data_IF_088963473988
#
_entry.id   IF_088963473988
#
_cell.length_a   1.000
_cell.length_b   1.000
_cell.length_c   1.000
_cell.angle_alpha   90.00
_cell.angle_beta   90.00
_cell.angle_gamma   90.00
#
_symmetry.space_group_name_H-M   'P 1'
#
loop_
_entity.id
_entity.type
_entity.pdbx_description
1 polymer ?
#
# COMPACT_ATOMS: atom_id res chain seq x y z
N UNK A 1 3.92 -33.46 -36.21
CA UNK A 1 5.18 -32.80 -36.16
C UNK A 1 5.07 -31.68 -34.61
N UNK A 2 6.23 -32.03 -33.66
CA UNK A 2 6.01 -31.09 -33.07
C UNK A 2 6.54 -29.72 -32.90
N UNK A 3 6.11 -28.57 -32.86
CA UNK A 3 6.73 -27.54 -32.81
C UNK A 3 6.95 -26.31 -31.57
N UNK A 4 8.07 -26.66 -30.76
CA UNK A 4 8.81 -25.19 -30.09
C UNK A 4 7.53 -24.89 -28.77
N UNK A 5 8.44 -25.44 -27.54
CA UNK A 5 8.47 -24.55 -26.67
C UNK A 5 8.69 -23.17 -26.77
N UNK A 6 8.00 -22.02 -25.59
CA UNK A 6 8.76 -20.88 -25.41
C UNK A 6 8.19 -20.85 -23.92
N UNK A 7 8.88 -20.89 -23.22
CA UNK A 7 9.13 -20.18 -21.95
C UNK A 7 8.95 -18.98 -21.96
N UNK A 8 8.19 -17.66 -21.81
CA UNK A 8 9.09 -16.42 -21.38
C UNK A 8 8.23 -16.26 -20.46
N UNK A 9 8.92 -16.57 -19.09
CA UNK A 9 9.35 -15.87 -17.73
C UNK A 9 9.51 -14.45 -18.14
N UNK A 10 8.49 -13.08 -17.68
CA UNK A 10 8.81 -12.44 -17.45
C UNK A 10 8.75 -12.72 -15.67
N UNK A 11 10.99 -12.12 -15.68
CA UNK A 11 11.19 -12.04 -13.80
C UNK A 11 11.13 -10.66 -13.97
N UNK A 12 9.93 -10.06 -13.05
CA UNK A 12 9.57 -8.69 -12.13
C UNK A 12 10.86 -8.17 -11.26
N UNK A 13 11.90 -9.52 -11.17
CA UNK A 13 12.67 -9.06 -10.20
C UNK A 13 14.09 -8.23 -10.45
N UNK A 14 14.27 -8.03 -11.50
CA UNK A 14 15.46 -7.39 -11.76
C UNK A 14 15.82 -6.19 -11.25
N UNK A 15 15.04 -5.59 -10.24
CA UNK A 15 15.41 -4.64 -9.93
C UNK A 15 15.25 -4.12 -8.52
N UNK A 16 16.03 -5.21 -7.41
CA UNK A 16 16.76 -5.07 -6.09
C UNK A 16 17.59 -6.18 -5.53
N UNK A 17 18.41 -6.53 -6.94
CA UNK A 17 19.48 -7.13 -6.33
C UNK A 17 20.53 -6.48 -5.61
N UNK A 18 19.57 -6.31 -4.10
CA UNK A 18 20.81 -6.30 -2.94
C UNK A 18 21.56 -7.40 -2.19
N UNK A 19 20.44 -8.69 -2.37
CA UNK A 19 20.41 -10.14 -1.93
C UNK A 19 21.57 -10.64 -2.27
N UNK A 20 21.58 -10.36 -3.86
CA UNK A 20 23.26 -11.45 -4.47
C UNK A 20 24.36 -10.70 -3.92
N UNK A 21 24.54 -9.59 -4.59
CA UNK A 21 25.76 -8.51 -4.42
C UNK A 21 26.35 -8.32 -2.73
N UNK A 22 25.47 -8.33 -2.11
CA UNK A 22 25.45 -8.76 -0.58
C UNK A 22 26.08 -10.00 -0.20
N UNK A 23 25.65 -10.93 -0.97
CA UNK A 23 25.90 -12.15 -0.83
C UNK A 23 26.93 -12.80 -1.36
N UNK A 24 27.52 -12.37 -2.54
CA UNK A 24 28.95 -12.14 -3.31
C UNK A 24 29.97 -11.22 -2.41
N UNK A 25 29.40 -10.02 -1.83
CA UNK A 25 30.86 -9.21 -1.30
C UNK A 25 31.36 -10.24 -0.11
N UNK A 26 29.90 -11.01 0.73
CA UNK A 26 30.47 -11.85 1.90
C UNK A 26 31.02 -12.91 1.42
N UNK A 27 31.03 -13.62 0.46
CA UNK A 27 31.48 -14.96 0.18
C UNK A 27 33.11 -14.36 -0.59
N UNK A 28 33.20 -13.38 -1.35
CA UNK A 28 34.74 -12.83 -1.46
C UNK A 28 35.63 -12.62 -0.39
N UNK A 29 35.07 -12.32 0.83
CA UNK A 29 35.39 -11.94 2.03
C UNK A 29 35.86 -13.20 2.72
N UNK A 30 35.06 -13.87 2.88
CA UNK A 30 35.40 -15.34 3.47
C UNK A 30 36.31 -16.00 2.76
N UNK A 31 36.52 -15.72 1.19
CA UNK A 31 37.24 -16.56 1.09
C UNK A 31 38.59 -15.95 0.58
N UNK A 32 38.74 -14.83 0.67
CA UNK A 32 40.14 -13.89 1.36
C UNK A 32 40.54 -14.68 2.46
N UNK A 33 40.00 -14.62 3.67
CA UNK A 33 40.17 -15.21 4.90
C UNK A 33 40.38 -16.24 5.15
N UNK A 34 39.81 -17.09 4.33
CA UNK A 34 40.43 -18.69 3.81
C UNK A 34 41.71 -18.53 3.69
N UNK A 35 42.30 -17.77 2.47
CA UNK A 35 43.03 -18.26 1.72
C UNK A 35 44.31 -17.73 2.86
N UNK A 36 44.01 -16.54 3.74
CA UNK A 36 45.11 -16.49 5.03
C UNK A 36 45.17 -17.42 5.60
N UNK A 37 43.94 -18.01 5.83
CA UNK A 37 44.32 -19.31 7.18
C UNK A 37 44.87 -20.24 6.53
N UNK A 38 45.20 -20.97 5.28
CA UNK A 38 45.76 -22.20 4.81
C UNK A 38 46.90 -21.81 4.14
N UNK A 39 47.30 -20.91 3.50
CA UNK A 39 49.12 -20.31 3.33
C UNK A 39 50.12 -20.60 4.49
N UNK A 40 49.40 -20.39 5.42
CA UNK A 40 50.66 -20.54 6.79
C UNK A 40 50.07 -21.57 7.60
N UNK A 41 50.96 -23.20 7.73
CA UNK A 41 50.35 -24.51 8.54
C UNK A 41 51.09 -23.91 10.23
N UNK A 42 50.49 -22.74 11.01
CA UNK A 42 50.51 -23.02 12.35
C UNK A 42 48.96 -22.71 12.83
N UNK A 43 48.62 -23.60 14.16
CA UNK A 43 47.79 -23.96 14.51
C UNK A 43 47.89 -22.72 15.35
N UNK A 44 46.47 -21.72 14.84
CA UNK A 44 46.35 -20.42 15.95
C UNK A 44 45.63 -20.74 17.25
N UNK A 45 45.57 -21.03 18.22
CA UNK A 45 45.08 -20.66 19.54
C UNK A 45 44.51 -19.16 19.71
N UNK A 46 42.88 -19.36 19.17
CA UNK A 46 42.58 -18.53 19.55
C UNK A 46 42.04 -18.47 21.08
N UNK A 47 42.65 -17.07 21.49
CA UNK A 47 42.38 -16.57 22.92
C UNK A 47 40.58 -16.36 23.33
N UNK A 48 40.46 -16.71 24.28
CA UNK A 48 39.15 -16.70 24.81
C UNK A 48 37.58 -15.60 24.08
N UNK A 49 38.44 -14.70 24.11
CA UNK A 49 37.43 -13.76 23.79
C UNK A 49 37.44 -13.31 22.18
N UNK A 50 37.96 -14.17 21.43
CA UNK A 50 37.79 -14.27 19.82
C UNK A 50 37.13 -15.74 19.40
N UNK A 51 37.18 -16.73 20.51
CA UNK A 51 36.30 -17.76 20.04
C UNK A 51 34.87 -17.31 20.40
N UNK A 52 34.49 -16.14 20.92
CA UNK A 52 33.09 -15.45 21.73
C UNK A 52 32.63 -15.04 20.45
N UNK A 53 33.53 -14.29 19.86
CA UNK A 53 33.46 -13.33 18.60
C UNK A 53 32.87 -14.25 17.03
N UNK A 54 33.09 -15.09 17.26
CA UNK A 54 33.33 -16.06 16.10
C UNK A 54 31.95 -17.43 16.24
N UNK A 55 31.63 -17.74 17.76
CA UNK A 55 30.65 -18.21 18.22
C UNK A 55 29.10 -17.32 17.99
N UNK A 56 29.60 -16.07 17.74
CA UNK A 56 28.17 -15.10 17.73
C UNK A 56 28.06 -15.00 16.11
N UNK A 57 29.03 -14.55 15.41
CA UNK A 57 28.91 -14.64 14.14
C UNK A 57 28.08 -15.99 13.55
N UNK A 58 28.83 -16.96 14.12
CA UNK A 58 28.05 -17.99 13.80
C UNK A 58 26.78 -17.91 14.17
N UNK A 59 26.49 -17.53 14.97
CA UNK A 59 24.80 -18.15 15.39
C UNK A 59 23.87 -16.62 14.48
N UNK A 60 24.89 -15.63 14.38
CA UNK A 60 23.88 -15.28 13.21
C UNK A 60 23.80 -15.36 12.01
N UNK A 61 24.57 -16.01 11.40
CA UNK A 61 24.58 -16.61 10.40
C UNK A 61 23.95 -17.48 10.04
N UNK A 62 23.47 -18.73 11.56
CA UNK A 62 22.75 -19.36 11.74
C UNK A 62 21.22 -18.81 11.80
N UNK A 63 20.89 -17.74 12.24
CA UNK A 63 19.82 -17.05 12.65
C UNK A 63 19.30 -16.60 11.00
N UNK A 64 20.30 -15.97 10.31
CA UNK A 64 19.81 -15.79 8.83
C UNK A 64 19.79 -16.88 7.84
N UNK A 65 20.03 -17.94 8.10
CA UNK A 65 19.60 -19.33 7.39
C UNK A 65 18.37 -19.76 8.22
N UNK A 66 17.95 -19.91 9.00
CA UNK A 66 16.66 -20.38 9.98
C UNK A 66 15.36 -19.30 9.58
N UNK A 67 15.50 -18.13 8.91
CA UNK A 67 14.27 -17.20 8.61
C UNK A 67 13.89 -18.04 7.25
N UNK A 68 12.98 -18.66 7.37
CA UNK A 68 12.00 -19.65 6.77
C UNK A 68 11.35 -18.85 5.55
N UNK A 69 11.79 -18.97 4.02
CA UNK A 69 11.57 -18.39 3.37
C UNK A 69 10.22 -19.15 2.90
N UNK A 70 9.35 -18.46 3.19
CA UNK A 70 7.80 -18.35 3.05
C UNK A 70 7.44 -19.09 1.38
N UNK A 71 7.98 -19.78 0.78
CA UNK A 71 7.66 -19.49 -0.90
C UNK A 71 5.99 -19.65 -0.46
N UNK A 72 5.78 -18.55 -1.38
CA UNK A 72 4.43 -18.42 -1.71
C UNK A 72 3.92 -19.88 -3.00
N UNK A 73 3.13 -20.61 -2.81
CA UNK A 73 2.78 -21.80 -3.43
C UNK A 73 1.53 -21.14 -4.22
N UNK A 74 1.68 -20.55 -5.65
CA UNK A 74 0.22 -20.45 -6.43
C UNK A 74 0.31 -21.66 -7.29
N UNK A 75 -0.89 -21.61 -7.68
CA UNK A 75 -1.21 -22.82 -8.95
C UNK A 75 -0.98 -22.19 -10.16
N UNK A 76 -1.02 -22.99 -11.62
CA UNK A 76 -0.48 -22.30 -12.68
C UNK A 76 -1.72 -21.56 -12.90
N UNK A 77 -3.20 -21.55 -12.74
CA UNK A 77 -3.82 -20.47 -13.05
C UNK A 77 -4.36 -19.30 -11.97
N UNK A 78 -3.39 -19.59 -11.44
CA UNK A 78 -3.11 -18.16 -10.52
C UNK A 78 -2.07 -17.07 -10.76
N UNK A 79 -2.73 -15.71 -10.99
CA UNK A 79 -1.71 -14.49 -10.89
C UNK A 79 -1.92 -13.38 -9.77
N UNK A 80 -0.46 -13.33 -9.69
CA UNK A 80 -1.02 -11.82 -8.15
C UNK A 80 -1.10 -10.20 -9.34
N UNK A 81 -2.10 -10.03 -8.49
CA UNK A 81 -2.42 -8.64 -8.59
C UNK A 81 -1.40 -7.56 -8.35
N UNK A 82 -1.80 -7.90 -6.65
CA UNK A 82 -0.73 -6.80 -5.75
C UNK A 82 -0.08 -7.67 -4.74
N UNK A 83 0.75 -7.31 -4.20
CA UNK A 83 1.46 -7.69 -3.30
C UNK A 83 1.36 -6.71 -2.04
N UNK A 84 1.34 -6.54 -0.81
CA UNK A 84 1.94 -5.99 0.50
C UNK A 84 2.59 -6.86 1.44
N UNK A 85 3.03 -5.93 2.72
CA UNK A 85 3.63 -6.78 4.02
C UNK A 85 2.87 -5.87 5.04
N UNK A 86 2.74 -6.79 5.84
CA UNK A 86 1.89 -6.08 7.07
C UNK A 86 2.90 -5.71 8.20
N UNK A 87 3.03 -4.73 8.96
CA UNK A 87 4.18 -4.77 9.83
C UNK A 87 4.86 -5.82 10.62
N UNK A 88 3.63 -7.18 11.35
CA UNK A 88 4.47 -8.09 11.36
C UNK A 88 5.19 -8.87 10.42
N UNK A 89 5.29 -9.05 9.71
CA UNK A 89 5.86 -9.13 8.37
C UNK A 89 4.78 -10.10 7.37
N UNK A 90 3.67 -10.17 7.85
CA UNK A 90 2.91 -11.20 7.34
C UNK A 90 2.01 -10.39 5.74
N UNK A 91 2.57 -11.24 4.73
CA UNK A 91 2.34 -11.06 3.20
C UNK A 91 0.71 -11.00 2.97
N UNK A 92 0.26 -9.85 2.45
CA UNK A 92 -1.02 -9.96 1.61
C UNK A 92 -1.12 -9.71 0.39
N UNK A 93 -1.89 -10.94 -0.41
CA UNK A 93 -1.62 -10.97 -1.71
C UNK A 93 -2.90 -11.05 -2.09
N UNK A 94 -3.04 -10.13 -3.01
CA UNK A 94 -4.23 -10.09 -4.21
C UNK A 94 -4.00 -10.79 -5.37
N UNK A 95 -4.99 -12.08 -5.60
CA UNK A 95 -4.35 -12.84 -6.59
C UNK A 95 -5.90 -13.11 -7.29
N UNK A 96 -5.80 -13.20 -8.38
CA UNK A 96 -6.58 -13.27 -9.48
C UNK A 96 -7.00 -15.30 -9.70
N UNK A 97 -7.47 -15.76 -10.08
CA UNK A 97 -7.48 -17.50 -10.72
C UNK A 97 -8.59 -17.25 -11.95
N UNK A 98 -8.02 -17.40 -12.65
CA UNK A 98 -8.99 -18.19 -14.01
C UNK A 98 -9.31 -19.88 -13.75
N UNK A 99 -10.85 -19.91 -14.45
CA UNK A 99 -11.12 -20.92 -14.23
C UNK A 99 -11.83 -21.50 -15.34
N UNK A 100 -11.51 -22.71 -15.97
CA UNK A 100 -12.31 -22.96 -17.26
C UNK A 100 -14.17 -23.27 -16.96
N UNK A 101 -14.67 -22.48 -17.43
CA UNK A 101 -16.13 -22.58 -17.33
C UNK A 101 -16.80 -23.59 -18.77
N UNK A 102 -17.88 -23.75 -18.73
CA UNK A 102 -18.04 -24.49 -19.95
C UNK A 102 -18.32 -24.03 -21.14
N UNK A 103 -18.87 -22.25 -21.09
CA UNK A 103 -18.67 -21.93 -21.91
C UNK A 103 -17.87 -20.55 -22.34
N UNK A 104 -17.00 -20.33 -21.12
CA UNK A 104 -16.11 -19.06 -20.96
C UNK A 104 -15.15 -19.45 -19.63
N UNK A 105 -14.40 -18.41 -19.37
CA UNK A 105 -13.01 -18.45 -18.49
C UNK A 105 -13.79 -17.97 -17.55
N UNK A 106 -13.98 -18.47 -16.11
CA UNK A 106 -14.20 -17.38 -15.11
C UNK A 106 -13.27 -17.01 -14.56
N UNK A 107 -13.42 -15.98 -14.13
CA UNK A 107 -12.58 -15.03 -13.14
C UNK A 107 -12.63 -15.16 -11.57
N UNK A 108 -11.86 -15.58 -10.91
CA UNK A 108 -12.44 -15.64 -9.56
C UNK A 108 -10.80 -14.37 -9.23
N UNK A 109 -11.77 -13.35 -8.00
CA UNK A 109 -10.08 -13.01 -7.18
C UNK A 109 -10.03 -13.39 -5.41
N UNK A 110 -8.77 -13.13 -5.01
CA UNK A 110 -8.56 -14.05 -3.67
C UNK A 110 -7.70 -13.10 -3.07
N UNK A 111 -7.62 -13.35 -1.68
CA UNK A 111 -7.10 -12.52 -1.03
C UNK A 111 -5.92 -13.75 0.23
N UNK A 112 -4.96 -13.36 -0.08
CA UNK A 112 -3.87 -14.56 0.61
C UNK A 112 -3.49 -13.93 1.63
N UNK A 113 -3.79 -13.88 2.91
CA UNK A 113 -3.10 -13.66 4.46
C UNK A 113 -2.92 -14.64 4.98
N UNK A 114 -1.46 -14.70 5.23
CA UNK A 114 -0.93 -15.52 5.92
C UNK A 114 -0.70 -17.26 5.73
N UNK A 115 -1.83 -17.91 6.19
CA UNK A 115 -2.21 -18.92 5.59
C UNK A 115 -4.40 -19.22 4.94
N UNK A 116 -4.59 -17.72 5.13
CA UNK A 116 -5.72 -18.12 5.02
C UNK A 116 -6.05 -17.33 3.23
N UNK A 117 -7.13 -18.44 2.03
CA UNK A 117 -7.23 -17.54 1.55
C UNK A 117 -8.89 -17.42 1.62
N UNK A 118 -9.47 -16.31 1.30
CA UNK A 118 -10.91 -15.67 1.56
C UNK A 118 -10.69 -14.56 -0.23
N UNK A 119 -11.94 -15.65 -0.76
CA UNK A 119 -12.67 -14.94 -1.48
C UNK A 119 -12.55 -13.65 -1.83
N UNK A 120 -11.86 -13.34 -3.11
CA UNK A 120 -12.16 -11.56 -3.39
C UNK A 120 -12.84 -11.29 -4.07
N UNK A 121 -13.38 -10.38 -4.33
CA UNK A 121 -14.26 -9.95 -5.28
C UNK A 121 -13.77 -9.96 -6.72
N UNK A 122 -14.57 -9.59 -7.89
CA UNK A 122 -14.15 -9.58 -9.06
C UNK A 122 -13.49 -8.32 -9.61
N UNK A 123 -13.20 -7.55 -8.58
CA UNK A 123 -12.73 -6.51 -9.31
C UNK A 123 -11.87 -5.12 -8.31
N UNK A 124 -11.33 -5.83 -6.80
CA UNK A 124 -11.07 -5.17 -5.79
C UNK A 124 -9.30 -4.23 -5.60
N UNK A 125 -9.55 -3.17 -5.27
CA UNK A 125 -8.31 -2.13 -5.01
C UNK A 125 -7.94 -2.47 -3.41
N UNK A 126 -6.50 -2.80 -3.61
CA UNK A 126 -5.91 -3.02 -2.39
C UNK A 126 -5.07 -2.04 -2.02
N UNK A 127 -5.52 -1.29 -0.85
CA UNK A 127 -4.81 -0.06 -0.55
C UNK A 127 -4.14 -0.56 0.83
N UNK A 128 -3.11 -0.11 1.26
CA UNK A 128 -2.05 -0.65 2.73
C UNK A 128 -2.41 0.72 3.44
N UNK A 129 -2.33 0.90 4.28
CA UNK A 129 -2.22 2.04 5.26
C UNK A 129 -1.15 1.84 6.73
N UNK A 130 -0.85 3.08 7.79
CA UNK A 130 -0.06 3.07 8.37
C UNK A 130 1.08 2.05 8.15
N UNK A 131 2.36 2.38 7.12
CA UNK A 131 2.94 2.23 6.95
C UNK A 131 3.08 0.35 6.79
N UNK A 132 1.78 -0.58 6.73
CA UNK A 132 1.38 -1.65 6.67
C UNK A 132 0.93 -2.66 8.14
N UNK A 133 0.47 -1.48 8.70
CA UNK A 133 -0.23 -1.88 9.93
C UNK A 133 -1.33 -2.88 9.62
N UNK A 134 -2.25 -1.80 9.22
CA UNK A 134 -3.20 -2.37 8.33
C UNK A 134 -3.40 -2.15 6.81
N UNK A 135 -4.76 -2.99 6.23
CA UNK A 135 -5.03 -2.60 4.60
C UNK A 135 -6.67 -2.53 4.50
N UNK A 136 -7.36 -2.01 3.56
CA UNK A 136 -8.06 -2.24 3.09
C UNK A 136 -8.36 -2.83 1.62
N UNK A 137 -9.42 -3.83 1.43
CA UNK A 137 -9.82 -4.54 0.26
C UNK A 137 -10.95 -3.68 0.22
N UNK A 138 -11.35 -2.76 -1.22
CA UNK A 138 -12.88 -2.66 -2.07
C UNK A 138 -13.23 -3.67 -2.35
N UNK A 139 -14.11 -4.14 -2.68
CA UNK A 139 -14.41 -5.29 -3.73
C UNK A 139 -16.33 -4.74 -4.42
N UNK A 140 -16.74 -5.18 -5.58
CA UNK A 140 -18.07 -5.27 -5.66
C UNK A 140 -18.73 -6.60 -5.86
N UNK A 141 -19.91 -6.57 -5.21
CA UNK A 141 -21.25 -7.30 -4.89
C UNK A 141 -22.35 -7.15 -5.89
N UNK A 142 -22.85 -8.48 -5.91
CA UNK A 142 -24.42 -8.15 -6.79
C UNK A 142 -24.86 -6.80 -5.90
N UNK A 143 -24.94 -6.39 -5.12
CA UNK A 143 -25.93 -5.18 -4.01
C UNK A 143 -24.63 -4.13 -3.99
N UNK A 144 -23.65 -3.82 -4.43
CA UNK A 144 -23.17 -2.73 -4.33
C UNK A 144 -21.74 -3.20 -3.80
N UNK A 145 -21.05 -2.02 -3.32
CA UNK A 145 -19.34 -2.10 -3.04
C UNK A 145 -19.38 -2.67 -1.22
N UNK A 146 -18.31 -3.61 -0.66
CA UNK A 146 -18.00 -4.02 0.17
C UNK A 146 -16.95 -3.21 0.55
N UNK A 147 -16.40 -2.96 1.89
CA UNK A 147 -14.97 -2.45 2.38
C UNK A 147 -14.68 -3.16 3.14
N UNK A 148 -13.55 -4.04 3.16
CA UNK A 148 -13.37 -5.02 4.00
C UNK A 148 -11.79 -4.95 4.56
N UNK A 149 -11.54 -4.42 6.05
CA UNK A 149 -10.37 -4.17 6.31
C UNK A 149 -9.60 -5.61 7.39
N UNK A 150 -8.60 -5.34 7.52
CA UNK A 150 -7.40 -6.17 8.20
C UNK A 150 -8.28 -7.12 9.12
N UNK A 151 -8.73 -6.10 10.17
CA UNK A 151 -9.15 -6.33 11.53
C UNK A 151 -10.79 -6.83 11.73
N UNK A 152 -10.69 -7.63 9.96
CA UNK A 152 -12.11 -8.25 10.16
C UNK A 152 -13.54 -6.66 10.21
N UNK A 153 -13.25 -5.69 9.80
CA UNK A 153 -14.19 -4.66 10.14
C UNK A 153 -14.51 -5.21 8.60
N UNK A 154 -16.08 -4.89 8.10
CA UNK A 154 -16.65 -4.96 6.73
C UNK A 154 -17.79 -4.12 6.69
N UNK A 155 -17.30 -2.78 6.25
CA UNK A 155 -18.63 -1.47 5.27
C UNK A 155 -19.43 -2.14 4.07
N UNK A 156 -20.47 -2.93 4.26
CA UNK A 156 -21.46 -3.08 2.97
C UNK A 156 -22.68 -1.61 2.69
N UNK A 157 -22.27 -1.67 1.45
CA UNK A 157 -23.85 -0.44 1.59
C UNK A 157 -24.05 -0.76 -0.23
N UNK A 158 -25.07 0.44 -0.62
CA UNK A 158 -25.48 0.19 -2.02
C UNK A 158 -24.61 1.42 -2.81
N UNK A 159 -23.44 1.21 -2.50
CA UNK A 159 -22.35 1.98 -2.71
C UNK A 159 -21.93 1.66 -4.52
N UNK A 160 -22.35 2.82 -5.51
CA UNK A 160 -22.09 2.88 -6.75
C UNK A 160 -21.04 3.22 -7.31
N UNK A 161 -20.00 4.01 -6.30
CA UNK A 161 -19.01 4.35 -6.70
C UNK A 161 -18.23 4.36 -4.89
N UNK A 162 -16.81 4.10 -4.86
CA UNK A 162 -16.08 4.20 -3.78
C UNK A 162 -14.69 5.36 -4.55
N UNK A 163 -14.55 6.16 -3.71
CA UNK A 163 -13.45 7.24 -3.79
C UNK A 163 -12.12 7.32 -3.02
N UNK A 164 -11.78 8.19 -2.33
CA UNK A 164 -10.59 8.50 -1.63
C UNK A 164 -10.74 7.82 -0.11
N UNK A 165 -9.66 7.26 0.23
CA UNK A 165 -9.88 6.51 1.57
C UNK A 165 -9.00 6.62 2.18
N UNK A 166 -9.43 6.84 3.62
CA UNK A 166 -7.87 6.81 4.83
C UNK A 166 -8.28 6.69 6.10
N UNK A 167 -7.29 6.46 6.81
CA UNK A 167 -7.59 6.07 8.39
C UNK A 167 -7.04 7.07 9.54
N UNK A 168 -7.86 7.03 9.88
CA UNK A 168 -7.42 7.91 11.55
C UNK A 168 -6.25 7.41 12.45
N UNK A 169 -4.79 7.90 12.76
CA UNK A 169 -3.65 7.16 13.15
C UNK A 169 -3.63 5.92 13.83
N UNK A 170 -4.92 6.13 14.84
CA UNK A 170 -4.67 4.98 15.59
C UNK A 170 -5.37 3.74 15.46
N UNK A 171 -5.76 3.30 13.54
CA UNK A 171 -6.40 2.77 12.35
C UNK A 171 -8.29 2.98 12.91
N UNK A 172 -8.45 3.43 13.99
CA UNK A 172 -10.04 3.00 14.47
C UNK A 172 -10.89 3.40 13.87
N UNK A 173 -10.72 4.95 13.23
CA UNK A 173 -11.61 5.16 12.61
C UNK A 173 -11.09 5.10 10.67
N UNK A 174 -12.11 4.80 9.92
CA UNK A 174 -12.26 4.44 8.35
C UNK A 174 -12.81 5.59 7.95
N UNK A 175 -12.68 6.96 7.17
CA UNK A 175 -13.21 7.57 6.21
C UNK A 175 -12.67 7.23 4.73
N UNK A 176 -13.49 7.42 4.21
CA UNK A 176 -14.14 7.14 2.37
C UNK A 176 -15.20 8.28 2.63
N UNK A 177 -15.02 8.34 0.59
CA UNK A 177 -15.76 8.81 -0.12
C UNK A 177 -16.68 7.79 -1.16
N UNK A 178 -17.91 8.02 -1.05
CA UNK A 178 -18.96 6.84 -1.39
C UNK A 178 -20.24 7.70 -2.95
N UNK A 179 -20.27 7.24 -3.44
CA UNK A 179 -21.95 7.23 -4.28
C UNK A 179 -23.19 6.76 -3.74
N UNK A 180 -24.17 7.45 -2.99
CA UNK A 180 -25.34 6.59 -3.42
C UNK A 180 -26.35 7.84 -3.82
N UNK A 181 -26.82 7.01 -5.11
CA UNK A 181 -28.19 7.72 -5.61
C UNK A 181 -27.65 8.97 -6.50
N UNK A 182 -26.76 8.72 -7.02
CA UNK A 182 -26.02 9.87 -7.72
C UNK A 182 -25.70 10.75 -7.23
N UNK A 183 -25.43 10.85 -5.47
CA UNK A 183 -24.75 12.28 -4.88
C UNK A 183 -24.20 11.56 -4.06
N UNK A 184 -22.40 12.46 -4.18
CA UNK A 184 -21.41 12.24 -3.09
C UNK A 184 -21.82 12.32 -1.65
N UNK A 185 -20.67 11.25 -0.76
CA UNK A 185 -20.51 11.28 0.42
C UNK A 185 -19.70 10.86 0.89
N UNK A 186 -19.30 11.07 2.26
CA UNK A 186 -18.18 10.83 3.22
C UNK A 186 -18.34 10.43 4.04
N UNK A 187 -18.10 9.12 4.02
CA UNK A 187 -18.18 8.03 5.34
C UNK A 187 -17.30 8.49 6.19
N UNK A 188 -17.35 9.01 7.41
CA UNK A 188 -16.25 8.96 8.71
C UNK A 188 -16.83 8.17 9.77
N UNK A 189 -15.91 6.97 10.02
CA UNK A 189 -16.72 6.07 11.00
C UNK A 189 -18.22 5.51 10.83
N UNK A 190 -19.01 5.71 11.76
CA UNK A 190 -20.65 5.61 11.34
C UNK A 190 -21.41 6.73 10.88
N UNK A 191 -20.55 7.97 10.35
CA UNK A 191 -21.59 9.24 10.21
C UNK A 191 -21.53 9.22 9.08
N UNK A 192 -22.43 10.02 8.25
CA UNK A 192 -22.04 10.10 6.78
C UNK A 192 -22.22 11.46 6.76
N UNK A 193 -21.49 12.08 5.79
CA UNK A 193 -21.65 14.04 6.06
C UNK A 193 -21.66 13.68 4.00
N UNK A 194 -22.49 14.99 3.87
CA UNK A 194 -23.01 15.62 2.49
C UNK A 194 -24.85 15.58 2.83
N UNK A 195 -25.17 15.62 1.44
CA UNK A 195 -24.57 15.47 0.30
C UNK A 195 -23.68 16.20 -0.39
N UNK A 196 -23.02 16.09 -1.46
CA UNK A 196 -22.18 16.74 -2.46
C UNK A 196 -22.32 16.74 -3.86
N UNK A 197 -21.92 17.47 -4.67
CA UNK A 197 -22.17 17.37 -6.08
C UNK A 197 -20.86 16.40 -6.30
N UNK A 198 -19.59 16.54 -5.87
CA UNK A 198 -18.57 15.89 -5.84
C UNK A 198 -17.75 15.97 -5.04
N UNK A 199 -16.66 14.74 -4.57
CA UNK A 199 -15.50 14.59 -3.65
C UNK A 199 -14.23 14.38 -4.00
N UNK A 200 -13.49 15.51 -3.81
CA UNK A 200 -11.86 14.86 -4.17
C UNK A 200 -10.80 14.13 -3.36
N UNK A 201 -9.90 14.66 -3.11
CA UNK A 201 -8.83 13.97 -2.16
C UNK A 201 -9.70 13.90 -0.93
N UNK A 202 -9.30 13.24 0.15
CA UNK A 202 -9.64 12.67 1.48
C UNK A 202 -8.36 12.11 2.34
N UNK A 203 -8.45 12.95 3.22
CA UNK A 203 -6.93 12.93 3.68
C UNK A 203 -7.68 13.05 5.70
N UNK A 204 -6.55 11.97 6.11
CA UNK A 204 -6.33 12.28 7.90
C UNK A 204 -4.83 13.52 8.19
N UNK A 205 -5.36 14.21 8.94
CA UNK A 205 -3.97 15.42 9.76
C UNK A 205 -4.36 14.97 11.15
N UNK A 206 -3.15 15.42 11.86
CA UNK A 206 -3.02 15.82 13.28
C UNK A 206 -3.15 14.36 13.69
N UNK A 207 -2.35 13.74 12.99
CA UNK A 207 -2.08 12.16 14.05
C UNK A 207 -3.85 11.80 13.69
N UNK A 208 -4.54 11.87 13.00
CA UNK A 208 -5.63 10.90 12.87
C UNK A 208 -6.81 11.59 13.22
N UNK A 209 -6.71 13.16 13.76
CA UNK A 209 -7.59 13.41 14.86
C UNK A 209 -8.19 14.49 13.68
N UNK A 210 -8.11 15.10 12.54
CA UNK A 210 -8.91 15.94 11.54
C UNK A 210 -8.92 15.41 10.65
N UNK A 211 -9.94 15.10 10.27
CA UNK A 211 -10.64 14.84 8.75
C UNK A 211 -10.21 16.07 7.64
N UNK A 212 -9.85 15.89 6.85
CA UNK A 212 -9.68 16.87 5.42
C UNK A 212 -9.99 16.23 4.09
N UNK A 213 -11.57 16.87 3.32
CA UNK A 213 -11.54 16.56 2.18
C UNK A 213 -11.95 17.75 1.52
N UNK A 214 -11.45 17.59 -0.09
CA UNK A 214 -12.60 18.54 -0.94
C UNK A 214 -13.77 18.28 -1.79
N UNK A 215 -14.66 19.05 -1.51
CA UNK A 215 -16.08 18.79 -2.25
C UNK A 215 -16.47 20.11 -2.71
N UNK A 216 -17.43 19.64 -4.01
CA UNK A 216 -18.21 20.15 -4.82
C UNK A 216 -19.50 20.87 -3.94
N UNK A 217 -19.67 21.72 -3.92
CA UNK A 217 -21.10 22.06 -3.51
C UNK A 217 -21.66 23.24 -5.00
N UNK A 218 -22.67 22.55 -5.09
CA UNK A 218 -23.17 23.27 -6.55
C UNK A 218 -22.21 23.45 -7.09
N UNK A 219 -21.64 24.65 -7.65
CA UNK A 219 -20.84 24.58 -8.56
C UNK A 219 -19.32 25.32 -8.27
N UNK A 220 -19.06 25.20 -6.67
CA UNK A 220 -17.82 25.45 -6.17
C UNK A 220 -17.31 24.67 -5.61
N UNK A 221 -15.69 24.69 -5.38
CA UNK A 221 -15.00 24.15 -4.52
C UNK A 221 -14.62 24.02 -3.42
N UNK A 222 -14.61 23.78 -2.06
CA UNK A 222 -14.09 23.85 -0.83
C UNK A 222 -13.08 22.70 -0.32
N UNK A 223 -12.58 23.06 0.70
CA UNK A 223 -11.49 22.22 1.27
C UNK A 223 -12.42 22.62 2.75
N UNK A 224 -12.35 21.02 3.30
CA UNK A 224 -13.30 21.02 4.59
C UNK A 224 -12.43 20.21 5.60
N UNK A 225 -12.07 21.01 6.47
CA UNK A 225 -10.70 21.33 7.66
C UNK A 225 -11.79 21.17 9.09
N UNK A 226 -12.05 19.65 9.08
CA UNK A 226 -12.49 19.49 10.29
C UNK A 226 -14.26 20.02 10.27
N UNK A 227 -14.61 21.21 10.83
CA UNK A 227 -15.37 22.08 10.61
C UNK A 227 -15.43 23.64 10.05
N UNK A 228 -14.05 23.76 10.00
CA UNK A 228 -13.49 24.92 8.87
C UNK A 228 -14.32 24.28 7.57
N UNK A 229 -14.52 25.27 6.45
CA UNK A 229 -14.95 25.41 5.27
C UNK A 229 -14.01 26.51 4.49
N UNK A 230 -12.76 25.93 3.75
CA UNK A 230 -11.86 27.11 2.84
C UNK A 230 -12.19 26.96 1.74
N UNK A 231 -12.28 27.99 1.25
CA UNK A 231 -13.33 28.60 -0.20
C UNK A 231 -13.98 29.53 -0.04
N UNK A 232 -14.82 29.83 -1.26
CA UNK A 232 -14.77 29.03 -2.61
C UNK A 232 -13.38 29.34 -3.60
N UNK A 233 -13.44 27.95 -4.00
CA UNK A 233 -12.38 27.98 -5.30
C UNK A 233 -13.17 27.44 -6.44
N UNK A 234 -12.51 27.63 -7.72
CA UNK A 234 -13.08 27.41 -8.89
C UNK A 234 -13.12 25.66 -9.09
N UNK A 235 -11.91 25.22 -8.76
CA UNK A 235 -11.30 23.62 -8.58
C UNK A 235 -10.10 23.54 -7.24
N UNK A 236 -10.20 22.39 -7.00
CA UNK A 236 -9.38 22.23 -6.46
C UNK A 236 -8.97 21.24 -6.84
N UNK A 237 -7.41 20.39 -6.48
CA UNK A 237 -7.13 19.27 -7.21
C UNK A 237 -6.41 18.74 -5.88
N UNK A 238 -5.34 18.29 -6.21
CA UNK A 238 -4.27 17.79 -4.81
C UNK A 238 -4.18 18.12 -3.54
N UNK A 239 -4.79 17.06 -2.49
CA UNK A 239 -4.54 17.89 -1.02
C UNK A 239 -3.62 16.57 -0.45
N UNK A 240 -2.41 17.15 0.20
CA UNK A 240 -1.05 16.52 0.71
C UNK A 240 -0.99 16.86 1.77
N UNK A 241 -0.81 15.97 2.48
CA UNK A 241 -0.28 16.42 4.02
C UNK A 241 1.20 15.81 4.67
N UNK A 242 1.80 16.55 5.21
CA UNK A 242 3.33 16.04 5.68
C UNK A 242 3.73 16.12 6.94
N UNK A 243 3.26 14.81 7.49
CA UNK A 243 3.46 14.88 8.96
C UNK A 243 4.40 15.17 10.05
N UNK A 244 5.84 14.97 8.77
CA UNK A 244 7.04 15.32 9.51
C UNK A 244 7.01 17.19 10.01
N UNK A 245 6.50 18.21 9.02
CA UNK A 245 6.57 18.91 9.63
C UNK A 245 4.78 19.87 9.82
N UNK A 246 4.03 19.23 9.93
CA UNK A 246 2.64 19.49 10.13
C UNK A 246 2.15 20.34 9.37
N UNK A 247 2.71 19.81 8.11
CA UNK A 247 1.90 21.08 7.10
C UNK A 247 1.16 20.40 6.33
N UNK A 248 0.30 21.16 5.82
CA UNK A 248 -1.08 20.96 4.84
C UNK A 248 -0.79 21.46 3.42
N UNK A 249 -0.60 21.00 2.26
CA UNK A 249 -0.66 21.77 0.82
C UNK A 249 -1.28 20.98 -0.05
N UNK A 250 -2.11 22.04 -0.89
CA UNK A 250 -3.12 21.59 -1.81
C UNK A 250 -3.11 23.26 -2.82
N UNK A 251 -3.67 22.54 -3.80
CA UNK A 251 -3.78 23.37 -5.34
C UNK A 251 -5.40 23.61 -5.28
N UNK A 252 -5.25 24.87 -5.58
CA UNK A 252 -6.90 25.09 -5.78
C UNK A 252 -6.78 26.00 -6.89
N UNK A 253 -7.85 26.58 -7.98
CA UNK A 253 -7.72 27.33 -8.92
C UNK A 253 -8.98 28.82 -8.75
N UNK A 254 -8.16 29.62 -8.68
CA UNK A 254 -9.16 30.82 -8.24
C UNK A 254 -9.09 32.11 -9.29
N UNK A 255 -9.90 32.61 -9.64
CA UNK A 255 -9.76 34.08 -10.37
C UNK A 255 -9.05 33.45 -12.16
N UNK A 256 -9.29 32.09 -12.40
CA UNK A 256 -9.05 31.84 -14.01
C UNK A 256 -7.56 30.87 -13.76
N UNK A 257 -7.18 31.05 -12.58
CA UNK A 257 -5.54 30.79 -12.60
C UNK A 257 -5.49 29.75 -11.39
N UNK A 258 -3.92 29.24 -10.96
CA UNK A 258 -4.01 28.07 -10.06
C UNK A 258 -2.68 28.35 -9.15
N UNK A 259 -3.28 28.18 -7.91
CA UNK A 259 -2.12 28.35 -6.67
C UNK A 259 -1.97 27.59 -5.41
N UNK A 260 -1.32 27.50 -5.22
CA UNK A 260 -0.84 26.19 -4.30
C UNK A 260 -0.51 27.09 -3.23
N UNK A 261 -1.31 26.27 -1.78
CA UNK A 261 -1.38 26.67 -0.66
C UNK A 261 -0.35 25.91 0.02
N UNK A 262 0.49 26.28 0.81
CA UNK A 262 1.32 25.31 2.24
C UNK A 262 1.19 26.95 3.30
N UNK A 263 0.70 26.01 4.31
CA UNK A 263 0.43 26.33 5.76
C UNK A 263 -0.96 27.63 5.58
N UNK A 264 0.02 28.69 5.79
CA UNK A 264 -0.28 30.40 5.31
C UNK A 264 0.61 31.05 4.56
N UNK A 265 1.23 30.40 4.16
CA UNK A 265 1.82 30.92 2.33
C UNK A 265 1.10 30.41 1.27
N UNK A 266 0.85 31.29 0.21
CA UNK A 266 0.21 31.02 -1.03
C UNK A 266 1.46 31.37 -2.37
N UNK A 267 1.55 30.28 -2.94
CA UNK A 267 2.29 30.56 -4.09
C UNK A 267 1.31 30.80 -5.67
N UNK A 268 1.58 31.54 -6.32
CA UNK A 268 1.34 31.08 -7.57
C UNK A 268 1.43 32.37 -8.48
N UNK A 269 0.64 32.88 -9.76
CA UNK A 269 0.02 32.04 -10.73
C UNK A 269 0.59 31.43 -11.43
N UNK A 270 -0.04 30.38 -11.36
CA UNK A 270 0.35 28.93 -12.40
C UNK A 270 -0.75 29.01 -13.72
N UNK A 271 -0.05 28.37 -14.44
CA UNK A 271 -1.35 27.88 -15.89
C UNK A 271 -1.56 26.56 -15.46
N UNK A 272 -1.18 26.03 -15.02
CA UNK A 272 -1.51 24.49 -14.48
C UNK A 272 -0.68 24.02 -13.45
N UNK A 273 -1.26 22.95 -12.45
CA UNK A 273 -0.41 22.45 -11.25
C UNK A 273 -1.05 20.53 -11.90
N UNK A 274 0.36 20.12 -11.45
CA UNK A 274 0.18 18.64 -11.91
C UNK A 274 0.67 17.50 -10.60
#
# INVERSE_FOLDING_TARGET
MPLGKNNNNFDLFDRFDLSAEIQRKILTFSRKWWIILFTRGRKIAFGGSMKKLFIFVLFISLFFSLGAQKKLNLADNERVLQIGALNDGSLVVLVKEETPGYISLLENSFLLIGNKKIKAMNTGLLQFFNKGSDFIYAGYEEDGISLISANGRSKKGPYSEIGSIDFSASANTLAFSVKIDNKYYVINGNTRIGPYNAIGDLLYIDNGKTLVYAAKLNEDWFIMKGKERIGPFAAVDKIKYFSENDSLVYAFQKDGGWYIQKDEKTIGLFSNVA
#
